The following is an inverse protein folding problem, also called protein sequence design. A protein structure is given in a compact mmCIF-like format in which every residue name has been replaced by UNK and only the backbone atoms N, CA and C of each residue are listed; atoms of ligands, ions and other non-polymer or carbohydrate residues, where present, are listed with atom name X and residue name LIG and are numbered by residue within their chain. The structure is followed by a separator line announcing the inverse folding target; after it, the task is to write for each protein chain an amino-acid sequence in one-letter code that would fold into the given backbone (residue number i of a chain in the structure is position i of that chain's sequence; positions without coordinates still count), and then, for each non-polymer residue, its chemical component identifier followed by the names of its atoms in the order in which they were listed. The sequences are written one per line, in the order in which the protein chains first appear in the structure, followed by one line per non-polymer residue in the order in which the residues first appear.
data_IF_794599633041
#
_entry.id   IF_794599633041
#
_cell.length_a   1.000
_cell.length_b   1.000
_cell.length_c   1.000
_cell.angle_alpha   90.00
_cell.angle_beta   90.00
_cell.angle_gamma   90.00
#
_symmetry.space_group_name_H-M   'P 1'
#
loop_
_entity.id
_entity.type
_entity.pdbx_description
1 polymer ?
#
# COMPACT_ATOMS: atom_id res chain seq x y z
N UNK A 1 -9.30 36.34 -3.42
CA UNK A 1 -9.59 35.25 -4.18
C UNK A 1 -11.52 35.91 -4.80
N UNK A 2 -11.62 35.94 -5.80
CA UNK A 2 -13.23 36.39 -6.08
C UNK A 2 -14.01 35.59 -6.05
N UNK A 3 -15.41 35.79 -5.57
CA UNK A 3 -16.51 34.82 -5.42
C UNK A 3 -16.79 33.24 -6.73
N UNK A 4 -15.97 34.14 -7.91
CA UNK A 4 -16.51 33.07 -9.26
C UNK A 4 -15.06 32.52 -9.06
N UNK A 5 -14.14 32.68 -8.67
CA UNK A 5 -13.19 31.67 -8.53
C UNK A 5 -12.76 30.74 -7.29
N UNK A 6 -13.74 30.89 -6.10
CA UNK A 6 -14.11 29.97 -5.08
C UNK A 6 -14.80 29.04 -5.37
N UNK A 7 -15.96 29.44 -6.42
CA UNK A 7 -16.80 28.56 -7.11
C UNK A 7 -16.03 27.37 -7.87
N UNK A 8 -15.27 27.88 -8.28
CA UNK A 8 -14.29 27.23 -9.81
C UNK A 8 -13.94 26.46 -8.77
N UNK A 9 -13.22 26.59 -7.76
CA UNK A 9 -12.07 25.95 -6.81
C UNK A 9 -13.26 24.65 -5.98
N UNK A 10 -14.42 24.95 -5.23
CA UNK A 10 -14.76 24.25 -5.10
C UNK A 10 -15.76 23.33 -6.01
N UNK A 11 -15.75 23.58 -7.35
CA UNK A 11 -15.97 22.76 -8.18
C UNK A 11 -15.21 21.31 -8.47
N UNK A 12 -13.40 21.98 -8.66
CA UNK A 12 -12.13 20.96 -8.40
C UNK A 12 -12.25 20.07 -7.49
N UNK A 13 -12.58 20.69 -6.31
CA UNK A 13 -12.68 20.00 -5.05
C UNK A 13 -13.65 18.66 -5.01
N UNK A 14 -14.91 18.89 -5.65
CA UNK A 14 -15.71 18.12 -5.76
C UNK A 14 -15.55 16.97 -6.40
N UNK A 15 -14.85 17.40 -8.01
CA UNK A 15 -14.48 16.21 -8.73
C UNK A 15 -13.08 15.30 -8.24
N UNK A 16 -12.25 16.09 -7.03
CA UNK A 16 -11.06 15.27 -6.83
C UNK A 16 -11.40 14.35 -5.91
N UNK A 17 -12.61 14.78 -4.93
CA UNK A 17 -13.47 13.56 -4.01
C UNK A 17 -14.10 12.48 -4.69
N UNK A 18 -14.86 12.80 -6.30
CA UNK A 18 -15.11 11.78 -6.77
C UNK A 18 -14.15 11.30 -7.22
N UNK A 19 -12.95 11.54 -8.05
CA UNK A 19 -11.99 10.74 -8.17
C UNK A 19 -11.57 9.85 -7.43
N UNK A 20 -11.13 10.57 -6.32
CA UNK A 20 -10.51 9.19 -5.14
C UNK A 20 -11.38 8.55 -4.97
N UNK A 21 -12.54 8.98 -4.62
CA UNK A 21 -14.22 7.35 -3.97
C UNK A 21 -13.68 6.49 -5.23
N UNK A 22 -13.29 6.72 -6.87
CA UNK A 22 -13.48 5.80 -7.63
C UNK A 22 -11.97 4.43 -7.48
N UNK A 23 -11.42 5.59 -7.46
CA UNK A 23 -9.37 5.38 -7.19
C UNK A 23 -9.87 4.25 -6.42
N UNK A 24 -10.40 4.41 -4.82
CA UNK A 24 -10.24 4.16 -3.34
C UNK A 24 -11.23 2.39 -3.90
N UNK A 25 -12.08 2.25 -4.49
CA UNK A 25 -13.13 1.50 -4.98
C UNK A 25 -12.25 0.33 -5.63
N UNK A 26 -11.78 0.84 -6.97
CA UNK A 26 -11.00 -0.05 -7.65
C UNK A 26 -9.62 -0.53 -6.81
N UNK A 27 -8.82 0.25 -5.76
CA UNK A 27 -8.29 -0.63 -4.95
C UNK A 27 -8.64 -1.60 -4.42
N UNK A 28 -9.64 -1.07 -3.68
CA UNK A 28 -10.62 -2.35 -2.66
C UNK A 28 -10.65 -3.40 -3.30
N UNK A 29 -11.24 -3.53 -4.43
CA UNK A 29 -11.72 -4.18 -5.68
C UNK A 29 -10.54 -5.27 -5.80
N UNK A 30 -9.22 -4.74 -6.01
CA UNK A 30 -8.07 -5.35 -6.82
C UNK A 30 -7.39 -6.13 -5.85
N UNK A 31 -7.63 -5.84 -4.26
CA UNK A 31 -7.05 -6.08 -3.30
C UNK A 31 -7.93 -7.01 -3.04
N UNK A 32 -8.93 -6.97 -2.72
CA UNK A 32 -9.97 -8.24 -2.49
C UNK A 32 -9.53 -9.22 -3.64
N UNK A 33 -9.84 -9.33 -5.16
CA UNK A 33 -9.15 -10.48 -5.83
C UNK A 33 -8.21 -10.36 -5.47
N UNK A 34 -7.03 -10.18 -5.26
CA UNK A 34 -5.62 -10.65 -5.03
C UNK A 34 -5.38 -11.60 -3.98
N UNK A 35 -6.25 -10.99 -2.45
CA UNK A 35 -6.26 -11.53 -1.49
C UNK A 35 -6.41 -13.58 -1.52
N UNK A 36 -7.70 -13.19 -2.49
CA UNK A 36 -9.46 -14.52 -2.74
C UNK A 36 -8.29 -15.13 -3.64
N UNK A 37 -7.66 -14.93 -4.79
CA UNK A 37 -6.79 -15.29 -5.56
C UNK A 37 -5.67 -16.27 -4.82
N UNK A 38 -4.83 -15.74 -4.08
CA UNK A 38 -3.71 -15.85 -3.06
C UNK A 38 -4.45 -16.81 -1.81
N UNK A 39 -5.51 -17.37 -2.24
CA UNK A 39 -6.17 -18.00 -0.72
C UNK A 39 -5.90 -17.53 0.37
N UNK A 40 -5.66 -15.98 0.59
CA UNK A 40 -5.63 -14.77 2.03
C UNK A 40 -7.27 -14.83 2.49
N UNK A 41 -7.57 -14.16 3.68
CA UNK A 41 -8.45 -13.63 4.17
C UNK A 41 -8.18 -12.43 4.73
N UNK A 42 -9.06 -11.32 4.27
CA UNK A 42 -8.67 -9.98 4.98
C UNK A 42 -9.31 -9.87 6.81
N UNK A 43 -8.22 -9.64 7.30
CA UNK A 43 -8.40 -9.36 8.45
C UNK A 43 -8.46 -8.02 9.28
N UNK A 44 -7.72 -7.11 8.47
CA UNK A 44 -8.07 -5.91 9.09
C UNK A 44 -6.51 -4.85 8.35
N UNK A 45 -7.24 -3.75 8.78
CA UNK A 45 -5.94 -2.81 7.60
C UNK A 45 -5.56 -1.13 8.46
N UNK A 46 -4.43 -0.47 8.33
CA UNK A 46 -3.95 0.29 8.78
C UNK A 46 -3.38 1.54 8.25
N UNK A 47 -3.56 3.19 8.61
CA UNK A 47 -2.85 3.61 7.17
C UNK A 47 -1.33 3.87 7.93
N UNK A 48 -0.52 3.87 6.89
CA UNK A 48 0.82 3.82 7.22
C UNK A 48 1.72 5.55 7.29
N UNK A 49 1.08 5.97 6.94
CA UNK A 49 1.61 7.71 6.53
C UNK A 49 0.92 8.90 7.74
N UNK A 50 -0.41 8.64 8.31
CA UNK A 50 -1.12 9.53 8.76
C UNK A 50 -1.87 8.12 10.07
N UNK A 51 -2.71 8.91 10.92
CA UNK A 51 -3.52 8.63 11.83
C UNK A 51 -4.84 7.68 11.40
N UNK A 52 -5.18 6.53 12.16
CA UNK A 52 -6.80 6.51 12.18
C UNK A 52 -7.47 8.15 12.49
N UNK A 53 -8.76 8.19 11.81
CA UNK A 53 -9.65 9.38 12.16
C UNK A 53 -10.37 8.79 13.37
N UNK A 54 -10.46 9.51 14.36
CA UNK A 54 -11.31 8.84 15.87
C UNK A 54 -12.11 8.51 15.38
N UNK A 55 -12.61 7.63 16.43
CA UNK A 55 -13.90 6.77 16.42
C UNK A 55 -14.72 7.57 16.93
N UNK A 56 -16.11 7.32 17.06
CA UNK A 56 -17.52 7.79 17.79
C UNK A 56 -17.27 9.37 18.15
N UNK A 57 -17.08 10.08 17.16
CA UNK A 57 -17.00 11.66 17.24
C UNK A 57 -16.48 12.01 18.08
N UNK A 58 -15.13 12.16 18.61
CA UNK A 58 -13.79 12.64 19.41
C UNK A 58 -14.14 13.90 18.61
N UNK A 59 -14.07 14.93 19.35
CA UNK A 59 -13.75 16.60 18.90
C UNK A 59 -12.28 16.95 18.79
N UNK A 60 -11.87 16.67 17.75
CA UNK A 60 -10.22 16.71 17.57
C UNK A 60 -10.19 17.05 16.05
N UNK A 61 -9.85 18.46 16.21
CA UNK A 61 -9.76 19.49 15.18
C UNK A 61 -7.76 20.14 14.71
N UNK A 62 -7.84 19.37 15.43
CA UNK A 62 -5.64 19.35 15.52
C UNK A 62 -5.33 18.21 14.71
N UNK A 63 -6.14 17.27 13.97
CA UNK A 63 -5.49 16.41 13.24
C UNK A 63 -4.83 17.05 11.81
N UNK A 64 -3.66 16.01 11.42
CA UNK A 64 -3.55 16.33 10.14
C UNK A 64 -5.01 16.19 8.95
N UNK A 65 -4.45 16.86 7.95
CA UNK A 65 -5.23 16.92 6.91
C UNK A 65 -5.34 15.38 5.91
N UNK A 66 -3.89 14.71 6.60
CA UNK A 66 -3.61 13.66 6.00
C UNK A 66 -4.46 12.62 6.76
N UNK A 67 -5.10 12.62 7.91
CA UNK A 67 -5.57 11.75 9.02
C UNK A 67 -7.04 11.62 8.02
N UNK A 68 -7.41 12.14 7.30
CA UNK A 68 -8.87 12.14 6.60
C UNK A 68 -8.53 11.32 5.10
N UNK A 69 -7.31 10.99 4.50
CA UNK A 69 -6.96 10.91 3.41
C UNK A 69 -6.31 9.43 3.85
N UNK A 70 -6.63 8.39 4.43
CA UNK A 70 -6.11 7.06 4.99
C UNK A 70 -5.25 6.03 4.12
N UNK A 71 -5.96 6.28 2.61
CA UNK A 71 -5.26 5.24 1.91
C UNK A 71 -3.97 6.08 0.88
N UNK A 72 -3.58 7.34 2.00
CA UNK A 72 -2.34 7.41 0.92
C UNK A 72 -1.14 6.61 1.00
N UNK A 73 -0.92 5.88 2.28
CA UNK A 73 -0.28 4.66 2.70
C UNK A 73 -1.17 3.91 3.39
N UNK A 74 -1.29 2.87 2.82
CA UNK A 74 -2.24 2.09 3.77
C UNK A 74 -2.16 0.71 3.39
N UNK A 75 -1.60 -0.34 4.78
CA UNK A 75 -1.73 -1.94 4.65
C UNK A 75 -3.29 -2.61 4.92
N UNK A 76 -3.50 -3.35 4.03
CA UNK A 76 -4.30 -4.25 4.19
C UNK A 76 -3.61 -5.93 4.44
N UNK A 77 -4.10 -6.28 6.17
CA UNK A 77 -3.77 -7.54 6.47
C UNK A 77 -4.68 -8.72 6.31
N UNK A 78 -3.68 -9.91 5.38
CA UNK A 78 -4.25 -10.62 5.16
C UNK A 78 -4.24 -12.10 6.26
N UNK A 79 -3.75 -11.89 7.37
CA UNK A 79 -3.61 -12.93 7.95
C UNK A 79 -2.39 -14.36 7.63
N UNK A 80 -2.62 -15.27 8.29
CA UNK A 80 -1.49 -16.54 8.08
C UNK A 80 -2.47 -17.70 7.67
N UNK A 81 -1.65 -18.57 6.59
CA UNK A 81 -1.73 -19.76 6.04
C UNK A 81 -0.75 -20.84 6.73
N UNK A 82 -0.99 -22.23 6.63
CA UNK A 82 -0.08 -22.63 6.73
C UNK A 82 0.27 -23.56 5.45
N UNK A 83 1.10 -23.79 5.20
CA UNK A 83 2.01 -24.80 3.58
C UNK A 83 2.92 -25.01 4.30
N UNK A 84 3.30 -26.68 3.73
CA UNK A 84 4.30 -27.41 4.05
C UNK A 84 4.72 -27.30 5.79
N UNK A 85 4.40 -27.35 6.45
CA UNK A 85 4.56 -26.96 8.61
C UNK A 85 5.21 -25.27 8.66
N UNK A 86 5.00 -24.76 7.77
CA UNK A 86 5.51 -23.10 7.80
C UNK A 86 4.46 -22.34 7.77
N UNK A 87 4.44 -21.37 8.52
CA UNK A 87 3.52 -20.21 8.35
C UNK A 87 3.91 -19.07 8.19
N UNK A 88 3.02 -18.84 6.81
CA UNK A 88 3.49 -17.60 6.02
C UNK A 88 1.95 -16.36 6.21
N UNK A 89 2.31 -15.27 6.44
CA UNK A 89 1.30 -14.34 6.64
C UNK A 89 1.64 -13.35 5.50
N UNK A 90 0.78 -12.70 4.98
CA UNK A 90 0.73 -11.66 4.18
C UNK A 90 -0.22 -10.54 4.18
N UNK A 91 0.93 -9.56 3.93
CA UNK A 91 -0.25 -8.06 3.68
C UNK A 91 -0.38 -6.70 2.13
N UNK A 92 -0.45 -6.88 2.06
CA UNK A 92 -0.37 -5.93 1.25
C UNK A 92 -0.65 -4.46 1.21
N UNK A 93 -0.04 -3.50 1.03
CA UNK A 93 0.24 -2.40 0.83
C UNK A 93 -0.12 -1.34 -0.24
N UNK A 94 -0.76 -0.39 -0.39
CA UNK A 94 -0.98 0.59 -1.26
C UNK A 94 -0.31 1.85 -1.13
N UNK A 95 0.51 2.50 -1.92
CA UNK A 95 0.97 3.45 -1.67
C UNK A 95 0.71 4.53 -2.89
N UNK A 96 -0.10 5.37 -2.66
CA UNK A 96 -0.94 6.29 -3.45
C UNK A 96 0.05 7.03 -4.59
N UNK A 97 1.18 7.58 -3.41
CA UNK A 97 2.01 8.39 -4.22
C UNK A 97 3.16 8.47 -3.08
N UNK A 98 4.67 8.39 -3.88
CA UNK A 98 5.70 7.90 -3.89
C UNK A 98 6.39 9.17 -3.49
N UNK A 99 6.15 10.49 -3.93
CA UNK A 99 6.19 11.80 -3.86
C UNK A 99 7.29 12.25 -2.26
N UNK A 100 6.19 11.81 -1.18
CA UNK A 100 7.15 11.83 -0.38
C UNK A 100 8.51 11.48 0.12
N UNK A 101 8.14 10.03 -0.25
CA UNK A 101 9.50 8.76 0.10
C UNK A 101 10.70 9.29 -0.86
N UNK A 102 10.37 10.04 -2.11
CA UNK A 102 11.15 9.75 -2.92
C UNK A 102 11.79 11.26 -3.00
N UNK A 103 11.21 12.39 -2.33
CA UNK A 103 11.53 13.48 -2.81
C UNK A 103 12.56 14.49 -1.36
N UNK A 104 12.92 15.24 -1.33
CA UNK A 104 13.98 15.42 -0.23
C UNK A 104 13.39 15.54 1.10
N UNK A 105 12.81 14.77 1.73
CA UNK A 105 12.42 14.37 3.26
C UNK A 105 13.26 13.89 4.04
N UNK A 106 13.45 14.27 5.33
CA UNK A 106 14.16 13.65 6.53
C UNK A 106 13.75 12.08 6.77
N UNK A 107 12.17 12.02 6.38
CA UNK A 107 11.33 11.19 6.76
C UNK A 107 10.85 12.15 8.56
N UNK A 108 11.07 13.25 8.81
CA UNK A 108 10.32 13.94 9.58
C UNK A 108 9.00 14.06 9.36
N UNK A 109 8.10 13.91 10.77
CA UNK A 109 6.87 14.71 10.69
C UNK A 109 6.65 16.11 10.28
N UNK A 110 7.16 17.00 10.32
CA UNK A 110 6.98 18.64 9.35
C UNK A 110 7.33 17.82 8.04
N UNK A 111 8.18 17.26 7.32
CA UNK A 111 8.25 16.86 5.79
C UNK A 111 6.77 16.43 5.25
N UNK A 112 5.94 15.76 5.89
CA UNK A 112 4.65 15.43 5.72
C UNK A 112 4.00 16.26 5.47
N UNK A 113 3.75 17.39 6.05
CA UNK A 113 3.16 18.77 5.74
C UNK A 113 3.52 20.12 4.61
N UNK A 114 4.57 19.09 4.50
CA UNK A 114 5.66 20.57 3.67
C UNK A 114 5.18 19.43 2.23
N UNK A 115 4.49 19.83 1.16
CA UNK A 115 4.03 19.08 0.08
C UNK A 115 5.24 19.66 -1.18
N UNK A 116 5.83 20.71 -0.65
CA UNK A 116 7.03 21.09 -1.53
C UNK A 116 8.47 20.21 -1.62
N UNK A 117 8.62 19.92 -0.53
CA UNK A 117 9.21 18.85 -0.33
C UNK A 117 9.13 17.43 -0.72
N UNK A 118 8.08 17.30 -1.93
CA UNK A 118 7.56 15.94 -2.13
C UNK A 118 8.27 15.79 -3.72
N UNK A 119 8.59 14.78 -4.22
CA UNK A 119 9.31 14.54 -5.80
C UNK A 119 7.66 15.12 -6.52
N UNK A 120 7.77 15.83 -7.78
CA UNK A 120 6.82 16.43 -8.78
C UNK A 120 5.82 14.76 -9.18
N UNK A 121 4.15 15.16 -9.70
CA UNK A 121 3.34 14.23 -9.53
C UNK A 121 4.41 13.55 -10.74
N UNK A 122 4.86 13.95 -12.09
CA UNK A 122 5.15 13.47 -13.16
C UNK A 122 5.97 11.91 -12.77
N UNK A 123 6.48 12.26 -12.06
CA UNK A 123 8.02 12.00 -11.81
C UNK A 123 7.84 10.76 -10.10
N UNK A 124 6.82 10.85 -9.80
CA UNK A 124 6.30 10.27 -8.62
C UNK A 124 5.54 8.71 -8.87
N UNK A 125 5.15 7.70 -8.65
CA UNK A 125 4.37 6.81 -9.16
C UNK A 125 3.66 6.28 -7.83
N UNK A 126 2.85 5.36 -8.20
CA UNK A 126 1.46 4.70 -7.12
C UNK A 126 1.80 3.24 -7.24
N UNK A 127 1.80 2.64 -6.51
CA UNK A 127 2.67 1.58 -5.92
C UNK A 127 1.81 0.39 -4.97
N UNK A 128 1.94 -1.38 -5.67
CA UNK A 128 0.91 -2.15 -4.67
C UNK A 128 2.16 -2.90 -3.95
N UNK A 129 1.98 -3.04 -2.96
CA UNK A 129 3.47 -3.75 -2.11
C UNK A 129 3.01 -5.21 -1.83
N UNK A 130 3.53 -6.05 -1.68
CA UNK A 130 3.48 -7.65 -0.94
C UNK A 130 4.15 -7.65 0.02
N UNK A 131 3.70 -7.56 1.61
CA UNK A 131 4.57 -8.40 2.15
C UNK A 131 4.07 -9.93 2.65
N UNK A 132 5.42 -10.40 2.85
CA UNK A 132 5.24 -12.06 3.70
C UNK A 132 6.23 -12.45 4.27
N UNK A 133 5.61 -12.89 5.82
CA UNK A 133 6.28 -13.03 6.76
C UNK A 133 6.29 -14.67 7.05
N UNK A 134 7.58 -15.25 7.43
CA UNK A 134 7.87 -16.57 7.20
C UNK A 134 7.57 -16.56 9.15
N UNK A 135 7.21 -17.85 9.29
CA UNK A 135 6.70 -18.26 10.99
C UNK A 135 7.05 -17.21 11.81
N UNK A 136 6.89 -16.48 11.69
CA UNK A 136 6.44 -15.13 12.86
C UNK A 136 5.08 -14.69 13.31
N UNK A 137 5.14 -13.35 14.18
CA UNK A 137 3.78 -12.73 14.60
C UNK A 137 3.26 -11.71 14.57
N UNK A 138 3.73 -11.40 12.80
CA UNK A 138 3.22 -10.81 12.17
C UNK A 138 3.94 -8.87 12.77
N UNK A 139 5.27 -8.28 12.89
CA UNK A 139 5.72 -7.42 13.87
C UNK A 139 6.46 -6.79 12.99
N UNK A 140 5.46 -6.00 11.67
CA UNK A 140 6.36 -5.55 11.14
C UNK A 140 6.06 -4.23 11.36
N UNK A 141 7.52 -3.41 11.83
CA UNK A 141 7.59 -2.23 12.44
C UNK A 141 8.03 -1.56 10.67
N UNK A 142 7.67 -0.04 11.03
CA UNK A 142 8.51 0.96 9.88
C UNK A 142 9.81 0.56 9.29
N UNK A 143 11.15 0.03 10.60
CA UNK A 143 12.23 0.32 9.98
C UNK A 143 11.84 -0.61 9.23
N UNK A 144 11.64 -1.79 8.47
CA UNK A 144 11.72 -2.57 7.53
C UNK A 144 11.08 -2.08 6.25
N UNK A 145 9.94 -1.05 6.42
CA UNK A 145 9.71 -0.18 5.34
C UNK A 145 9.97 0.45 5.00
N UNK A 146 10.39 1.86 5.76
CA UNK A 146 11.27 2.66 5.50
C UNK A 146 12.39 2.93 4.89
N UNK A 147 13.48 2.02 4.51
CA UNK A 147 14.70 1.62 3.45
C UNK A 147 14.17 1.19 2.41
N UNK A 148 12.94 0.73 2.19
CA UNK A 148 12.81 -0.33 0.87
C UNK A 148 11.33 0.32 0.59
N UNK A 149 10.80 1.39 0.92
CA UNK A 149 9.32 1.64 0.14
C UNK A 149 9.59 2.77 -1.07
N UNK A 150 11.09 3.41 -1.39
CA UNK A 150 11.15 3.99 -2.64
C UNK A 150 11.16 3.47 -3.51
N UNK A 151 10.92 4.18 -4.81
CA UNK A 151 10.60 3.50 -6.26
C UNK A 151 10.96 2.80 -6.57
N UNK A 152 12.98 2.86 -6.43
CA UNK A 152 13.88 2.94 -7.42
C UNK A 152 13.74 0.97 -6.72
N UNK A 153 12.96 0.61 -5.35
CA UNK A 153 13.35 -0.52 -5.00
C UNK A 153 12.10 -1.68 -5.34
N UNK A 154 12.09 -2.60 -6.16
CA UNK A 154 11.36 -3.43 -6.07
C UNK A 154 11.21 -4.41 -5.24
N UNK A 155 12.72 -5.12 -4.87
CA UNK A 155 12.22 -6.24 -4.26
C UNK A 155 13.26 -5.92 -2.69
N UNK A 156 13.03 -6.70 -1.44
CA UNK A 156 13.44 -6.58 -0.28
C UNK A 156 13.16 -7.86 0.43
N UNK A 157 14.24 -8.25 1.42
CA UNK A 157 14.39 -9.38 2.17
C UNK A 157 14.41 -8.84 3.47
N UNK A 158 14.30 -8.63 4.97
CA UNK A 158 15.04 -8.94 5.57
C UNK A 158 16.23 -9.94 6.20
N UNK A 159 17.21 -9.13 6.82
CA UNK A 159 18.65 -9.80 7.29
C UNK A 159 17.84 -11.05 7.91
N UNK A 160 16.92 -11.46 8.83
CA UNK A 160 16.58 -12.48 9.21
C UNK A 160 16.16 -13.62 8.61
N UNK A 161 15.67 -13.12 7.30
CA UNK A 161 15.00 -13.81 5.84
C UNK A 161 13.47 -14.21 6.53
N UNK A 162 12.88 -13.58 7.74
CA UNK A 162 11.50 -13.39 8.23
C UNK A 162 10.54 -12.69 7.02
N UNK A 163 10.89 -11.59 6.82
CA UNK A 163 10.58 -10.81 5.67
C UNK A 163 10.91 -10.68 4.61
N UNK A 164 9.82 -10.47 3.26
CA UNK A 164 9.83 -10.84 2.02
C UNK A 164 8.91 -9.43 1.35
N UNK A 165 9.54 -8.12 0.84
CA UNK A 165 8.39 -7.12 -0.06
C UNK A 165 8.88 -7.52 -1.43
N UNK A 166 7.83 -7.55 -2.59
CA UNK A 166 7.60 -7.37 -3.63
C UNK A 166 6.83 -5.84 -4.25
N UNK A 167 6.96 -5.44 -4.70
CA UNK A 167 6.25 -4.32 -5.34
C UNK A 167 6.36 -3.68 -6.90
N UNK A 168 5.03 -3.40 -7.40
CA UNK A 168 5.02 -2.97 -8.17
C UNK A 168 4.23 -1.93 -8.74
N UNK A 169 4.14 -1.28 -10.11
CA UNK A 169 3.41 -0.30 -10.50
C UNK A 169 1.94 -0.65 -10.09
N UNK A 170 1.21 0.13 -9.33
CA UNK A 170 -0.39 0.20 -9.29
C UNK A 170 -1.02 -0.14 -11.28
N UNK A 171 -0.71 0.66 -11.97
CA UNK A 171 -0.75 0.97 -13.08
C UNK A 171 -0.52 -0.69 -14.60
N UNK A 172 0.28 -1.52 -13.67
CA UNK A 172 0.59 -2.36 -14.49
C UNK A 172 -0.78 -3.56 -13.79
N UNK A 173 -1.52 -3.42 -12.90
CA UNK A 173 -2.82 -4.32 -12.73
C UNK A 173 -3.89 -3.72 -13.09
N UNK A 174 -3.92 -3.44 -14.39
CA UNK A 174 -4.95 -2.47 -15.79
C UNK A 174 -6.21 -3.52 -16.02
N UNK A 175 -6.19 -5.13 -15.87
CA UNK A 175 -7.01 -6.03 -15.99
C UNK A 175 -6.75 -6.87 -15.77
N UNK A 176 -7.94 -7.81 -15.51
CA UNK A 176 -7.63 -9.32 -15.07
C UNK A 176 -6.27 -10.38 -15.38
N UNK A 177 -6.15 -10.09 -16.83
CA UNK A 177 -5.27 -10.97 -17.26
C UNK A 177 -3.80 -10.83 -16.88
N UNK A 178 -3.94 -9.40 -16.87
CA UNK A 178 -2.11 -8.57 -16.37
C UNK A 178 -1.78 -8.64 -14.57
N UNK A 179 -3.07 -8.82 -14.07
CA UNK A 179 -3.36 -9.03 -12.77
C UNK A 179 -3.03 -10.78 -12.48
N UNK A 180 -3.59 -11.83 -13.32
CA UNK A 180 -3.35 -12.44 -12.69
C UNK A 180 -1.78 -13.11 -13.58
N UNK A 181 -1.11 -12.47 -14.34
CA UNK A 181 0.49 -12.51 -14.83
C UNK A 181 0.94 -12.36 -13.58
N UNK A 182 0.96 -10.95 -13.24
CA UNK A 182 1.62 -10.49 -11.93
C UNK A 182 1.59 -11.62 -10.60
N UNK A 183 0.28 -11.98 -10.73
CA UNK A 183 0.17 -13.43 -9.24
C UNK A 183 0.95 -14.47 -9.56
N UNK A 184 1.03 -14.67 -11.32
CA UNK A 184 2.28 -15.92 -11.07
C UNK A 184 3.38 -15.89 -11.08
N UNK A 185 3.79 -14.28 -11.43
CA UNK A 185 4.95 -13.88 -11.27
C UNK A 185 5.64 -13.80 -10.17
N UNK A 186 4.38 -13.82 -8.77
CA UNK A 186 4.68 -13.28 -7.39
C UNK A 186 4.58 -14.69 -6.51
N UNK A 187 4.15 -15.84 -7.31
CA UNK A 187 4.48 -17.06 -6.78
C UNK A 187 5.55 -17.72 -7.22
N UNK A 188 5.85 -17.47 -8.28
CA UNK A 188 7.53 -17.79 -8.33
C UNK A 188 8.76 -16.83 -8.04
N UNK A 189 8.72 -15.44 -8.13
CA UNK A 189 9.53 -14.53 -6.55
C UNK A 189 9.54 -15.49 -5.26
N UNK A 190 8.45 -15.72 -4.94
CA UNK A 190 7.92 -16.40 -3.43
C UNK A 190 8.98 -17.97 -3.36
N UNK A 191 8.06 -18.39 -4.39
CA UNK A 191 8.59 -19.76 -4.68
C UNK A 191 10.95 -19.76 -4.61
N UNK A 192 10.88 -18.91 -5.27
CA UNK A 192 13.05 -18.87 -5.19
C UNK A 192 13.35 -18.35 -4.06
N UNK A 193 12.72 -17.45 -3.43
CA UNK A 193 12.84 -16.31 -2.14
C UNK A 193 12.74 -17.06 -0.57
N UNK A 194 11.24 -18.01 -0.66
CA UNK A 194 11.25 -17.98 0.64
C UNK A 194 11.09 -19.77 0.72
N UNK A 195 11.38 -20.50 -0.71
CA UNK A 195 10.69 -21.69 -1.01
C UNK A 195 9.30 -22.24 -0.51
N UNK A 196 8.73 -21.24 -0.66
CA UNK A 196 7.09 -22.29 -0.68
C UNK A 196 6.41 -21.55 -1.71
N UNK A 197 5.47 -22.50 -2.00
CA UNK A 197 4.51 -22.07 -3.06
C UNK A 197 3.26 -21.92 -2.39
N UNK A 198 2.73 -20.79 -2.94
CA UNK A 198 1.46 -20.00 -1.99
C UNK A 198 0.37 -20.70 -3.29
N UNK A 199 0.48 -20.63 -4.10
CA UNK A 199 -0.98 -21.61 -5.31
C UNK A 199 -0.46 -22.97 -5.72
N UNK A 200 -1.23 -23.77 -5.49
CA UNK A 200 -1.10 -24.99 -6.37
C UNK A 200 -1.85 -25.26 -7.59
N UNK A 201 -1.48 -24.75 -8.67
CA UNK A 201 -2.32 -24.84 -9.28
C UNK A 201 -1.99 -26.24 -10.17
N UNK A 202 -3.07 -27.39 -10.20
CA UNK A 202 -3.19 -28.40 -11.08
C UNK A 202 -2.88 -28.06 -12.34
N UNK A 203 -1.49 -28.75 -12.71
CA UNK A 203 -1.38 -28.39 -14.42
C UNK A 203 -2.11 -29.48 -15.07
#
# INVERSE_FOLDING_TARGET
MDNKDLDKVLGDVRIAYRLLYEYQKRVLDLVSYLGNNLGFSYEQGCPRFSSTVPRKGKRVLSRWSWDWLNMYFYEFHFGTQEKNNDKITMSVIIQSDTGYYDGKTSNSQEDRLNLDNFKPVELSNSRIIFIFELNGNWTIDDSFLKKDISNNVREWISESKEFYGVAYNLSEFYNNVAIDEKVEELNILIKKKLNITLIEREL
#
